data_IF_204155286939
#
_entry.id   IF_204155286939
#
_cell.length_a   1.000
_cell.length_b   1.000
_cell.length_c   1.000
_cell.angle_alpha   90.00
_cell.angle_beta   90.00
_cell.angle_gamma   90.00
#
_symmetry.space_group_name_H-M   'P 1'
#
loop_
_entity.id
_entity.type
_entity.pdbx_description
1 polymer ?
#
# COMPACT_ATOMS: atom_id res chain seq x y z
N UNK A 1 12.31 8.76 12.98
CA UNK A 1 11.18 7.76 12.38
C UNK A 1 10.31 7.36 12.68
N UNK A 2 11.10 6.10 14.24
CA UNK A 2 10.44 4.93 14.41
C UNK A 2 9.83 5.94 15.90
N UNK A 3 9.68 7.10 16.11
CA UNK A 3 9.57 7.70 17.09
C UNK A 3 8.42 8.51 16.49
N UNK A 4 8.04 8.93 15.21
CA UNK A 4 6.73 9.98 14.64
C UNK A 4 6.46 8.87 13.60
N UNK A 5 5.84 7.41 13.41
CA UNK A 5 5.55 6.66 12.23
C UNK A 5 4.67 7.36 11.90
N UNK A 6 3.30 8.02 12.29
CA UNK A 6 2.17 8.42 11.56
C UNK A 6 2.73 9.21 10.72
N UNK A 7 3.34 10.34 10.59
CA UNK A 7 4.09 11.45 9.98
C UNK A 7 5.03 10.55 8.67
N UNK A 8 5.28 9.50 8.82
CA UNK A 8 6.24 9.22 8.17
C UNK A 8 5.60 7.89 7.10
N UNK A 9 4.16 6.97 7.26
CA UNK A 9 3.06 6.40 6.64
C UNK A 9 2.87 7.32 6.33
N UNK A 10 2.32 8.81 6.46
CA UNK A 10 1.40 9.55 5.80
C UNK A 10 2.18 10.29 4.65
N UNK A 11 3.21 10.36 4.73
CA UNK A 11 4.39 10.87 3.91
C UNK A 11 4.77 9.66 2.57
N UNK A 12 4.42 7.84 3.00
CA UNK A 12 4.83 7.12 1.88
C UNK A 12 3.41 7.29 1.55
N UNK A 13 2.71 7.45 2.40
CA UNK A 13 0.91 7.53 1.05
C UNK A 13 0.51 8.53 0.12
N UNK A 14 1.39 9.55 0.64
CA UNK A 14 1.69 10.48 -0.98
C UNK A 14 2.88 10.68 -1.69
N UNK A 15 3.71 10.06 -1.33
CA UNK A 15 4.79 9.95 -2.26
C UNK A 15 4.57 8.78 -3.20
N UNK A 16 3.81 7.82 -2.76
CA UNK A 16 3.22 6.48 -3.77
C UNK A 16 2.38 7.07 -4.05
N UNK A 17 1.86 8.25 -4.13
CA UNK A 17 0.65 8.90 -5.19
C UNK A 17 -0.88 7.82 -4.96
N UNK A 18 -0.73 6.99 -3.77
CA UNK A 18 -1.68 5.68 -3.38
C UNK A 18 -3.26 6.23 -3.67
N UNK A 19 -3.99 5.42 -4.79
CA UNK A 19 -4.96 5.87 -5.82
C UNK A 19 -6.09 4.84 -3.91
N UNK A 20 -7.04 6.05 -3.67
CA UNK A 20 -8.35 5.50 -2.97
C UNK A 20 -9.79 6.19 -3.70
N UNK A 21 -10.52 5.64 -3.21
CA UNK A 21 -11.93 5.80 -3.61
C UNK A 21 -12.19 7.15 -2.73
N UNK A 22 -11.96 6.75 -1.71
CA UNK A 22 -11.78 7.59 0.39
C UNK A 22 -10.95 7.55 0.35
N UNK A 23 -10.38 8.91 1.26
CA UNK A 23 -8.96 8.83 1.60
C UNK A 23 -9.24 8.26 3.02
N UNK A 24 -8.10 8.18 3.94
CA UNK A 24 -8.36 8.17 5.14
C UNK A 24 -8.74 9.12 5.99
N UNK A 25 -9.27 8.53 6.86
CA UNK A 25 -9.51 9.67 8.56
C UNK A 25 -8.55 9.72 9.05
N UNK A 26 -7.96 8.62 9.61
CA UNK A 26 -6.45 8.57 10.61
C UNK A 26 -5.47 7.61 9.96
N UNK A 27 -4.25 7.82 10.09
CA UNK A 27 -3.41 7.18 9.49
C UNK A 27 -3.03 5.87 10.26
N UNK A 28 -3.14 5.97 12.07
CA UNK A 28 -2.98 5.13 12.88
C UNK A 28 -4.03 5.16 13.74
N UNK A 29 -4.70 3.82 14.37
CA UNK A 29 -5.37 4.08 15.44
C UNK A 29 -4.31 2.90 16.17
N UNK A 30 -4.08 3.32 17.50
CA UNK A 30 -3.86 1.85 18.69
C UNK A 30 -5.26 1.60 18.79
N UNK A 31 -5.50 0.15 18.70
CA UNK A 31 -6.79 -0.53 19.40
C UNK A 31 -6.20 -1.56 20.26
N UNK A 32 -5.31 -2.69 19.65
CA UNK A 32 -4.80 -3.19 21.04
C UNK A 32 -3.17 -3.21 21.17
N UNK A 33 -2.75 -4.38 22.01
CA UNK A 33 -1.33 -4.21 22.24
C UNK A 33 -0.30 -5.06 21.21
N UNK A 34 -1.36 -6.41 20.23
CA UNK A 34 -0.41 -6.39 19.12
C UNK A 34 -0.65 -5.83 17.90
N UNK A 35 0.67 -5.60 16.87
CA UNK A 35 0.40 -5.28 15.43
C UNK A 35 -0.92 -5.48 14.89
N UNK A 36 -1.65 -6.49 14.54
CA UNK A 36 -2.74 -6.76 14.10
C UNK A 36 -4.14 -6.58 14.54
N UNK A 37 -3.58 -5.49 15.90
CA UNK A 37 -4.95 -5.46 16.56
C UNK A 37 -5.23 -3.65 16.12
N UNK A 38 -4.30 -2.97 15.26
CA UNK A 38 -4.18 -1.83 15.14
C UNK A 38 -4.33 -1.61 13.76
N UNK A 39 -5.56 -0.35 13.63
CA UNK A 39 -5.70 -0.18 12.47
C UNK A 39 -4.45 1.04 11.98
N UNK A 40 -4.27 0.86 10.78
CA UNK A 40 -3.75 2.01 9.75
C UNK A 40 -4.41 2.03 8.30
N UNK A 41 -4.59 3.74 8.09
CA UNK A 41 -5.51 4.56 7.17
C UNK A 41 -6.57 3.67 7.58
N UNK A 42 -7.15 4.11 8.92
CA UNK A 42 -8.67 3.81 9.01
C UNK A 42 -9.65 4.58 8.51
N UNK A 43 -10.33 4.54 8.00
CA UNK A 43 -11.54 4.94 7.16
C UNK A 43 -10.96 4.86 5.71
N UNK A 44 -10.51 4.86 5.14
CA UNK A 44 -10.02 4.16 3.80
C UNK A 44 -10.57 3.60 2.88
N UNK A 45 -11.04 3.91 1.65
CA UNK A 45 -11.41 2.50 0.75
C UNK A 45 -10.34 2.44 -0.64
N UNK A 46 -9.48 2.02 -0.66
CA UNK A 46 -9.00 1.17 -2.09
C UNK A 46 -9.14 0.34 -2.82
N UNK A 47 -8.48 -0.11 -3.90
CA UNK A 47 -8.68 -1.22 -4.17
C UNK A 47 -6.96 -1.81 -4.70
N UNK A 48 -6.29 -2.63 -4.41
CA UNK A 48 -4.92 -3.23 -4.40
C UNK A 48 -4.65 -3.38 -5.96
N UNK A 49 -5.29 -4.01 -6.71
CA UNK A 49 -5.21 -4.27 -8.22
C UNK A 49 -5.01 -2.94 -8.75
N UNK A 50 -6.14 -2.04 -8.61
CA UNK A 50 -6.09 -0.83 -9.10
C UNK A 50 -4.69 0.44 -9.05
N UNK A 51 -4.01 0.09 -7.94
CA UNK A 51 -2.76 0.58 -7.19
C UNK A 51 -1.37 -0.13 -7.86
N UNK A 52 -1.92 -1.57 -8.25
CA UNK A 52 -1.09 -2.62 -8.65
C UNK A 52 -0.62 -2.45 -10.00
N UNK A 53 -2.15 -2.48 -11.03
CA UNK A 53 -1.69 -2.01 -12.31
C UNK A 53 -2.11 -0.97 -12.97
N UNK A 54 -1.91 0.29 -12.47
CA UNK A 54 -1.67 1.40 -11.85
C UNK A 54 -0.97 2.25 -13.68
N UNK A 55 -0.20 1.46 -13.70
CA UNK A 55 0.85 1.45 -15.00
C UNK A 55 0.18 0.91 -15.84
N UNK A 56 0.23 1.69 -17.03
CA UNK A 56 -0.51 0.50 -18.12
C UNK A 56 0.03 1.67 -19.84
N UNK A 57 1.52 0.81 -19.66
CA UNK A 57 2.12 1.01 -20.87
C UNK A 57 2.64 0.06 -20.96
N UNK A 58 3.56 -0.29 -22.20
CA UNK A 58 4.68 -1.19 -22.95
C UNK A 58 5.64 -1.82 -21.79
N UNK A 59 5.51 -1.76 -20.92
CA UNK A 59 7.01 -2.33 -19.70
C UNK A 59 6.26 -3.48 -19.15
N UNK A 60 7.57 -4.74 -19.40
CA UNK A 60 7.35 -5.74 -18.85
C UNK A 60 6.66 -5.64 -17.34
N UNK A 61 5.56 -6.47 -16.92
CA UNK A 61 4.78 -6.06 -15.68
C UNK A 61 5.49 -7.76 -14.94
N UNK A 62 5.05 -8.69 -15.67
CA UNK A 62 5.19 -10.09 -15.06
C UNK A 62 6.44 -10.55 -15.99
N UNK A 63 7.56 -11.68 -15.42
CA UNK A 63 8.17 -12.11 -16.62
C UNK A 63 8.10 -13.78 -15.30
N UNK A 64 7.59 -14.87 -16.75
CA UNK A 64 7.76 -16.45 -15.88
C UNK A 64 8.42 -16.92 -16.54
N UNK A 65 8.85 -18.02 -15.53
CA UNK A 65 10.03 -19.35 -15.57
C UNK A 65 9.20 -20.21 -15.36
N UNK A 66 9.50 -21.18 -15.88
CA UNK A 66 8.96 -22.75 -15.16
C UNK A 66 9.85 -23.57 -15.09
N UNK A 67 10.14 -24.53 -14.04
CA UNK A 67 11.27 -25.32 -13.70
C UNK A 67 12.35 -25.37 -13.96
N UNK A 68 12.65 -25.41 -15.48
CA UNK A 68 13.07 -25.70 -16.65
C UNK A 68 14.28 -24.52 -17.12
N UNK A 69 13.75 -23.40 -16.52
CA UNK A 69 14.38 -22.19 -17.01
C UNK A 69 13.92 -21.57 -18.20
N UNK A 70 12.49 -22.22 -18.41
CA UNK A 70 12.10 -21.70 -20.50
C UNK A 70 11.12 -20.65 -19.90
N UNK A 71 11.10 -19.34 -20.61
CA UNK A 71 10.41 -18.38 -20.80
C UNK A 71 9.28 -18.48 -21.45
#
# INVERSE_FOLDING_TARGET
SVENYEDFWKEIWHFFDVIASKPYDKVFVKKGSGFLDNEWFSGARLNFAENLLRIRDDRLALICYDELGNY
#
